data_IF_032445304555
#
_entry.id   IF_032445304555
#
_cell.length_a   1.000
_cell.length_b   1.000
_cell.length_c   1.000
_cell.angle_alpha   90.00
_cell.angle_beta   90.00
_cell.angle_gamma   90.00
#
_symmetry.space_group_name_H-M   'P 1'
#
loop_
_entity.id
_entity.type
_entity.pdbx_description
1 polymer ?
#
# COMPACT_ATOMS: atom_id res chain seq x y z
N UNK A 1 -19.44 -73.58 -3.42
CA UNK A 1 -19.65 -72.27 -2.54
C UNK A 1 -18.85 -71.63 -1.59
N UNK A 2 -17.63 -70.77 -2.03
CA UNK A 2 -16.84 -70.29 -1.41
C UNK A 2 -16.66 -69.20 -1.80
N UNK A 3 -16.52 -68.07 -2.06
CA UNK A 3 -16.29 -66.40 -2.21
C UNK A 3 -15.99 -65.55 -1.52
N UNK A 4 -14.19 -65.44 -1.25
CA UNK A 4 -13.45 -64.35 -0.42
C UNK A 4 -14.02 -62.94 -1.08
N UNK A 5 -14.18 -62.09 -0.52
CA UNK A 5 -15.04 -60.57 -0.70
C UNK A 5 -13.18 -60.02 -0.41
N UNK A 6 -12.26 -59.96 -0.68
CA UNK A 6 -11.44 -58.72 -1.00
C UNK A 6 -11.92 -57.74 -0.74
N UNK A 7 -12.13 -56.46 0.74
CA UNK A 7 -12.07 -55.23 0.58
C UNK A 7 -10.71 -54.15 0.46
N UNK A 8 -10.87 -53.95 -0.82
CA UNK A 8 -9.60 -53.04 -0.88
C UNK A 8 -10.04 -51.44 -0.65
N UNK A 9 -9.54 -51.04 0.22
CA UNK A 9 -9.64 -49.21 0.47
C UNK A 9 -8.58 -48.99 -0.42
N UNK A 10 -9.37 -47.48 -1.03
CA UNK A 10 -8.39 -46.24 -1.60
C UNK A 10 -7.70 -45.92 -0.93
N UNK A 11 -6.10 -45.67 -1.07
CA UNK A 11 -5.44 -44.67 -0.33
C UNK A 11 -5.37 -43.40 -1.32
N UNK A 12 -6.40 -41.78 -0.31
CA UNK A 12 -5.77 -41.04 -0.85
C UNK A 12 -5.09 -40.16 -0.18
N UNK A 13 -4.15 -40.44 -0.55
CA UNK A 13 -2.22 -39.59 -0.21
C UNK A 13 -1.81 -38.85 -1.14
N UNK A 14 -2.44 -38.09 -2.39
CA UNK A 14 -1.95 -37.21 -3.44
C UNK A 14 -1.88 -35.54 -3.25
N UNK A 15 -2.19 -34.89 -2.49
CA UNK A 15 -2.61 -34.02 -2.90
C UNK A 15 -2.29 -32.97 -1.91
N UNK A 16 -1.29 -33.29 -0.61
CA UNK A 16 -1.01 -31.96 0.43
C UNK A 16 0.51 -31.31 -0.45
N UNK A 17 1.43 -32.53 -0.94
CA UNK A 17 2.54 -32.22 -1.40
C UNK A 17 2.25 -30.97 -2.44
N UNK A 18 1.87 -30.92 -3.08
CA UNK A 18 1.70 -29.92 -4.27
C UNK A 18 1.28 -28.78 -3.89
N UNK A 19 0.27 -28.37 -2.70
CA UNK A 19 0.46 -27.37 -1.94
C UNK A 19 1.34 -26.36 -0.92
N UNK A 20 2.08 -27.21 -0.38
CA UNK A 20 2.91 -27.26 0.35
C UNK A 20 4.61 -26.76 -1.25
N UNK A 21 4.51 -27.19 -2.21
CA UNK A 21 5.45 -26.55 -2.30
C UNK A 21 5.16 -25.36 -3.34
N UNK A 22 3.43 -25.16 -3.87
CA UNK A 22 3.05 -23.98 -4.39
C UNK A 22 3.75 -22.65 -2.98
N UNK A 23 3.35 -22.65 -1.97
CA UNK A 23 3.45 -21.83 -0.69
C UNK A 23 5.30 -21.70 -0.63
N UNK A 24 6.23 -22.74 -0.72
CA UNK A 24 7.51 -22.56 -0.62
C UNK A 24 8.37 -21.71 -1.62
N UNK A 25 7.39 -22.21 -2.89
CA UNK A 25 7.86 -21.12 -4.03
C UNK A 25 7.41 -19.55 -4.22
N UNK A 26 6.01 -20.12 -3.69
CA UNK A 26 5.06 -18.32 -3.19
C UNK A 26 6.77 -16.98 -2.32
N UNK A 27 6.74 -18.00 -0.87
CA UNK A 27 8.03 -17.35 -0.04
C UNK A 27 8.79 -17.39 -0.25
N UNK A 28 9.86 -17.94 -1.47
CA UNK A 28 11.02 -17.81 -1.69
C UNK A 28 10.79 -16.66 -3.06
N UNK A 29 9.79 -16.58 -3.49
CA UNK A 29 10.19 -15.21 -4.65
C UNK A 29 9.74 -13.68 -3.92
N UNK A 30 9.09 -14.11 -3.04
CA UNK A 30 9.03 -12.79 -1.82
C UNK A 30 10.28 -12.70 -1.36
N UNK A 31 11.06 -13.54 -0.45
CA UNK A 31 12.53 -13.20 -0.52
C UNK A 31 13.09 -12.56 -1.28
N UNK A 32 13.18 -13.19 -2.55
CA UNK A 32 13.91 -12.57 -4.05
C UNK A 32 13.86 -11.40 -4.08
N UNK A 33 12.60 -11.09 -3.94
CA UNK A 33 11.73 -9.65 -4.40
C UNK A 33 12.28 -8.52 -3.21
N UNK A 34 12.68 -9.21 -1.90
CA UNK A 34 12.59 -8.16 -0.71
C UNK A 34 14.19 -8.34 -0.60
N UNK A 35 15.23 -9.28 -0.98
CA UNK A 35 16.28 -8.79 -1.03
C UNK A 35 17.22 -7.99 -2.20
N UNK A 36 16.22 -8.11 -3.49
CA UNK A 36 16.98 -7.08 -4.81
C UNK A 36 16.10 -6.00 -3.89
N UNK A 37 15.54 -5.61 -3.56
CA UNK A 37 14.72 -4.34 -2.56
C UNK A 37 16.23 -3.80 -1.79
N UNK A 38 16.70 -4.88 -1.11
CA UNK A 38 17.78 -4.49 0.00
C UNK A 38 18.63 -3.78 -0.46
N UNK A 39 19.69 -4.83 -1.24
CA UNK A 39 20.49 -4.33 -2.24
C UNK A 39 20.85 -2.64 -2.73
N UNK A 40 19.54 -2.06 -3.33
CA UNK A 40 19.32 -1.28 -3.95
C UNK A 40 19.43 0.07 -2.93
N UNK A 41 18.81 -0.45 -1.41
CA UNK A 41 19.20 0.73 -0.27
C UNK A 41 20.37 0.98 -0.10
N UNK A 42 21.41 -0.31 0.13
CA UNK A 42 22.44 -0.58 0.43
C UNK A 42 23.35 0.50 -0.33
N UNK A 43 23.55 0.46 -1.75
CA UNK A 43 24.41 1.45 -2.95
C UNK A 43 23.69 2.83 -2.73
N UNK A 44 22.52 3.29 -2.44
CA UNK A 44 22.01 4.34 -2.18
C UNK A 44 22.81 5.31 -0.61
N UNK A 45 22.75 4.22 0.40
CA UNK A 45 23.19 4.58 1.64
C UNK A 45 25.02 4.74 1.28
N UNK A 46 25.75 4.02 0.58
CA UNK A 46 27.16 4.34 0.22
C UNK A 46 27.46 5.41 -0.80
N UNK A 47 26.39 5.57 -1.48
CA UNK A 47 27.28 6.67 -2.36
C UNK A 47 26.64 8.13 -1.32
N UNK A 48 25.79 8.26 -0.66
CA UNK A 48 25.21 9.54 0.62
C UNK A 48 26.24 9.46 1.75
N UNK A 49 27.31 7.94 1.69
CA UNK A 49 28.29 7.97 2.79
C UNK A 49 29.73 8.43 2.09
N UNK A 50 29.95 8.23 1.03
CA UNK A 50 31.29 8.39 0.35
C UNK A 50 31.11 10.24 -0.50
N UNK A 51 30.24 10.76 -0.39
CA UNK A 51 29.93 11.76 -0.64
C UNK A 51 30.26 12.97 0.42
N UNK A 52 29.51 12.41 1.92
CA UNK A 52 29.98 12.74 3.01
C UNK A 52 31.31 13.15 3.23
N UNK A 53 32.33 12.32 3.40
CA UNK A 53 33.45 12.06 3.86
C UNK A 53 34.71 13.01 2.46
N UNK A 54 34.18 13.30 1.67
CA UNK A 54 34.99 14.03 0.82
C UNK A 54 34.58 15.88 0.60
N UNK A 55 33.29 15.88 1.60
CA UNK A 55 33.29 17.27 1.92
C UNK A 55 33.99 17.84 3.40
N UNK A 56 34.47 16.59 4.03
CA UNK A 56 35.03 17.01 5.36
C UNK A 56 36.44 17.35 5.33
N UNK A 57 37.11 16.93 4.49
CA UNK A 57 38.68 16.90 4.64
C UNK A 57 38.96 18.18 3.99
N UNK A 58 38.26 18.84 3.62
CA UNK A 58 39.09 20.09 2.62
C UNK A 58 38.05 21.43 2.62
N UNK A 59 38.32 21.97 4.50
CA UNK A 59 38.37 23.29 4.31
C UNK A 59 38.90 23.51 6.07
N UNK A 60 39.84 24.08 6.26
CA UNK A 60 39.83 24.84 7.51
C UNK A 60 40.47 26.62 6.92
N UNK A 61 39.79 27.89 6.92
CA UNK A 61 40.24 28.89 7.27
C UNK A 61 38.66 29.60 7.25
N UNK A 62 38.86 30.85 8.19
CA UNK A 62 37.87 31.49 8.60
C UNK A 62 37.76 32.80 8.46
N UNK A 63 36.10 33.09 7.72
CA UNK A 63 35.83 34.43 7.28
C UNK A 63 34.13 34.44 7.10
N UNK A 64 33.92 35.40 8.22
CA UNK A 64 31.60 35.29 7.89
C UNK A 64 31.59 36.01 7.17
N UNK A 65 30.18 35.95 7.17
CA UNK A 65 29.25 36.80 6.46
C UNK A 65 28.56 35.50 5.12
N UNK A 66 28.76 34.40 4.61
CA UNK A 66 28.64 33.09 4.31
C UNK A 66 26.60 32.78 4.63
N UNK A 67 27.07 32.36 6.01
CA UNK A 67 26.90 31.44 6.94
C UNK A 67 25.24 31.50 6.95
N UNK A 68 24.41 31.81 5.99
CA UNK A 68 23.05 32.69 6.64
C UNK A 68 21.53 31.51 5.42
N UNK A 69 22.30 31.21 4.92
CA UNK A 69 21.92 30.62 3.59
C UNK A 69 21.26 28.85 3.13
N UNK A 70 22.05 28.02 3.85
CA UNK A 70 22.11 27.16 3.36
C UNK A 70 21.99 25.94 4.39
N UNK A 71 21.36 25.87 5.37
CA UNK A 71 20.85 25.04 6.16
C UNK A 71 19.67 24.59 6.21
N UNK A 72 18.85 23.63 5.46
CA UNK A 72 17.69 22.69 5.84
C UNK A 72 16.33 23.11 5.37
N UNK A 73 16.71 22.59 4.07
CA UNK A 73 15.24 22.45 3.06
C UNK A 73 14.93 20.67 3.85
N UNK A 74 14.89 20.54 4.99
CA UNK A 74 13.50 19.21 5.08
C UNK A 74 12.70 19.49 4.18
N UNK A 75 12.17 17.89 3.87
CA UNK A 75 11.33 17.36 2.61
C UNK A 75 10.13 18.51 2.98
N UNK A 76 9.70 19.22 2.56
CA UNK A 76 8.66 20.40 2.34
C UNK A 76 7.49 19.05 2.85
N UNK A 77 6.88 18.83 3.87
CA UNK A 77 5.47 18.41 4.13
C UNK A 77 4.59 19.00 3.26
N UNK A 78 3.93 18.65 2.03
CA UNK A 78 3.17 19.56 1.04
C UNK A 78 2.23 19.64 1.98
N UNK A 79 1.38 21.29 2.21
CA UNK A 79 0.70 21.34 3.26
C UNK A 79 -0.60 21.15 2.89
N UNK A 80 -1.77 20.78 3.52
CA UNK A 80 -3.13 20.09 3.96
C UNK A 80 -4.15 21.61 2.94
N UNK A 81 -3.71 22.57 2.78
CA UNK A 81 -4.34 23.68 1.76
C UNK A 81 -4.32 23.50 0.23
N UNK A 82 -2.84 22.70 -0.10
CA UNK A 82 -2.18 22.35 -1.39
C UNK A 82 -3.23 21.10 -2.24
N UNK A 83 -4.42 20.40 -1.19
CA UNK A 83 -4.84 19.45 -2.06
C UNK A 83 -5.97 19.92 -1.95
N UNK A 84 -7.07 19.77 -3.56
CA UNK A 84 -8.10 19.74 -3.68
C UNK A 84 -8.79 18.52 -3.64
N UNK A 85 -10.47 18.60 -2.96
CA UNK A 85 -11.01 17.58 -3.52
C UNK A 85 -11.03 17.44 -5.06
N UNK A 86 -11.35 16.21 -5.60
CA UNK A 86 -12.11 15.80 -6.48
C UNK A 86 -13.37 15.01 -6.27
N UNK A 87 -13.36 14.45 -5.30
CA UNK A 87 -14.76 13.44 -5.01
C UNK A 87 -14.82 12.98 -3.54
N UNK A 88 -15.68 13.01 -2.44
CA UNK A 88 -15.97 12.48 -1.65
C UNK A 88 -17.55 11.21 -1.58
N UNK A 89 -17.28 10.09 -1.30
CA UNK A 89 -18.67 9.33 -1.12
C UNK A 89 -18.45 8.44 0.41
N UNK A 90 -19.79 8.02 1.02
CA UNK A 90 -20.00 7.25 2.02
C UNK A 90 -20.54 6.13 1.44
N UNK A 91 -20.14 4.95 2.94
CA UNK A 91 -21.49 3.82 2.49
C UNK A 91 -20.98 2.52 3.43
N UNK A 92 -21.90 1.74 3.00
CA UNK A 92 -21.67 0.53 3.58
C UNK A 92 -21.64 -0.96 2.62
N UNK A 93 -20.96 -1.48 2.95
CA UNK A 93 -20.26 -2.40 2.29
C UNK A 93 -19.65 -2.52 1.05
N UNK A 94 -19.52 -3.68 -0.26
CA UNK A 94 -18.75 -3.34 -1.29
C UNK A 94 -19.26 -2.38 -2.31
N UNK A 95 -18.37 -1.87 -2.97
CA UNK A 95 -19.02 -0.49 -3.99
C UNK A 95 -17.68 -0.61 -5.03
N UNK A 96 -17.91 -0.75 -6.33
CA UNK A 96 -17.28 -0.47 -7.70
C UNK A 96 -17.85 1.54 -8.36
N UNK A 97 -17.09 2.20 -7.87
CA UNK A 97 -17.37 3.69 -8.08
C UNK A 97 -17.08 3.94 -10.27
N UNK A 98 -18.24 4.71 -10.21
CA UNK A 98 -18.17 5.51 -11.19
C UNK A 98 -16.62 6.06 -11.16
N UNK A 99 -16.22 6.34 -12.52
CA UNK A 99 -14.62 6.87 -13.22
C UNK A 99 -14.48 8.12 -12.67
N UNK A 100 -13.42 8.42 -11.95
CA UNK A 100 -13.43 9.91 -11.87
C UNK A 100 -12.13 10.55 -12.41
N UNK A 101 -11.90 11.77 -12.75
CA UNK A 101 -10.60 12.62 -13.42
C UNK A 101 -9.44 12.64 -12.54
N UNK A 102 -8.57 12.63 -12.32
CA UNK A 102 -7.56 13.34 -11.46
C UNK A 102 -6.70 14.37 -12.49
N UNK A 103 -6.80 15.62 -11.91
CA UNK A 103 -6.03 16.60 -12.87
C UNK A 103 -4.44 16.97 -12.85
N UNK A 104 -4.25 16.46 -11.43
CA UNK A 104 -2.66 16.77 -11.69
C UNK A 104 -1.81 15.16 -11.89
N UNK A 105 -0.49 15.12 -11.14
CA UNK A 105 0.55 13.78 -11.18
C UNK A 105 0.42 12.88 -10.25
N UNK A 106 -0.47 13.77 -9.14
CA UNK A 106 -0.39 13.16 -7.67
C UNK A 106 -1.66 13.22 -7.01
N UNK A 107 -2.12 12.31 -6.48
CA UNK A 107 -3.34 12.58 -5.27
C UNK A 107 -3.21 11.70 -4.34
N UNK A 108 -4.65 11.33 -3.34
CA UNK A 108 -4.36 10.76 -2.51
C UNK A 108 -6.15 10.50 -2.05
N UNK A 109 -6.00 9.30 -1.28
CA UNK A 109 -7.35 8.74 -0.85
C UNK A 109 -7.23 8.96 0.61
N UNK A 110 -8.14 9.37 1.31
CA UNK A 110 -8.54 9.21 2.54
C UNK A 110 -9.41 8.58 2.78
N UNK A 111 -9.72 8.18 3.81
CA UNK A 111 -10.37 6.89 4.10
C UNK A 111 -11.14 6.91 5.80
N UNK A 112 -12.12 7.03 6.47
CA UNK A 112 -12.30 7.05 7.88
C UNK A 112 -13.23 5.66 7.70
N UNK A 113 -13.47 5.26 8.79
CA UNK A 113 -14.41 3.72 9.13
C UNK A 113 -14.86 4.11 10.27
N UNK A 114 -16.24 3.45 10.21
CA UNK A 114 -17.17 3.37 11.74
C UNK A 114 -17.27 1.83 11.15
N UNK A 115 -16.79 1.53 12.82
CA UNK A 115 -16.26 -0.41 12.99
C UNK A 115 -17.61 -0.42 13.92
N UNK A 116 -17.83 -1.69 13.94
CA UNK A 116 -18.80 -2.62 14.69
C UNK A 116 -18.04 -3.27 16.17
N UNK A 117 -17.67 -3.09 17.13
CA UNK A 117 -16.83 -3.50 18.60
C UNK A 117 -16.85 -4.75 18.52
N UNK A 118 -18.02 -5.35 18.54
CA UNK A 118 -18.47 -6.75 18.80
C UNK A 118 -17.76 -7.79 17.41
N UNK A 119 -17.37 -7.06 16.47
CA UNK A 119 -17.57 -7.74 15.37
C UNK A 119 -15.82 -7.21 14.74
N UNK A 120 -15.18 -8.25 13.51
CA UNK A 120 -13.77 -8.05 12.85
C UNK A 120 -14.26 -7.41 11.78
N UNK A 121 -14.09 -6.30 11.53
CA UNK A 121 -14.28 -5.46 10.01
C UNK A 121 -13.29 -5.95 9.19
N UNK A 122 -13.28 -5.67 7.94
CA UNK A 122 -12.52 -5.82 6.99
C UNK A 122 -12.43 -4.42 5.77
N UNK A 123 -11.70 -3.76 5.86
CA UNK A 123 -12.00 -2.97 4.47
C UNK A 123 -10.75 -2.84 3.44
N UNK A 124 -10.75 -2.89 2.17
CA UNK A 124 -9.29 -2.70 1.32
C UNK A 124 -10.44 -1.67 0.11
N UNK A 125 -9.41 -0.97 -0.51
CA UNK A 125 -9.97 -0.40 -1.43
C UNK A 125 -8.54 -0.75 -2.80
N UNK A 126 -9.08 -0.67 -4.13
CA UNK A 126 -7.82 -0.71 -4.98
C UNK A 126 -8.28 0.48 -5.73
N UNK A 127 -7.72 1.31 -6.48
CA UNK A 127 -7.61 2.24 -7.41
C UNK A 127 -7.09 1.89 -8.75
N UNK A 128 -8.07 2.01 -9.80
CA UNK A 128 -7.32 1.21 -10.98
C UNK A 128 -7.59 2.23 -11.79
N UNK A 129 -7.02 2.46 -13.17
CA UNK A 129 -7.04 3.12 -14.05
C UNK A 129 -7.71 2.79 -15.04
N UNK A 130 -8.46 3.26 -15.19
CA UNK A 130 -10.26 3.31 -16.54
C UNK A 130 -9.37 2.44 -17.72
N UNK A 131 -8.33 3.52 -18.34
CA UNK A 131 -7.66 3.04 -19.71
C UNK A 131 -7.73 1.42 -19.77
N UNK A 132 -7.54 1.16 -19.13
CA UNK A 132 -6.48 -0.37 -18.92
C UNK A 132 -6.82 -1.03 -17.88
N UNK A 133 -7.60 -0.74 -17.18
CA UNK A 133 -7.97 -1.23 -15.68
C UNK A 133 -6.73 -2.24 -14.57
N UNK A 134 -5.36 -1.18 -15.13
CA UNK A 134 -4.33 -1.54 -14.38
C UNK A 134 -4.31 -1.22 -12.66
N UNK A 135 -4.15 -2.24 -11.89
CA UNK A 135 -4.09 -1.52 -10.10
C UNK A 135 -3.15 -0.69 -9.85
N UNK A 136 -3.63 0.56 -9.67
CA UNK A 136 -2.39 1.73 -9.86
C UNK A 136 -1.84 1.53 -7.99
N UNK A 137 -2.99 1.51 -6.69
CA UNK A 137 -2.64 1.34 -5.59
C UNK A 137 -3.87 0.82 -5.05
N UNK A 138 -3.09 0.40 -3.54
CA UNK A 138 -4.25 -0.36 -3.07
C UNK A 138 -3.98 -0.22 -1.41
N UNK A 139 -5.42 -0.20 -0.59
CA UNK A 139 -5.11 -0.60 0.74
C UNK A 139 -5.75 -1.02 1.60
N UNK A 140 -5.28 -2.10 2.57
CA UNK A 140 -6.43 -2.99 3.34
C UNK A 140 -6.28 -2.40 4.56
N UNK A 141 -7.37 -2.64 5.69
CA UNK A 141 -6.88 -2.51 6.95
C UNK A 141 -8.37 -4.10 7.55
N UNK A 142 -7.62 -4.34 8.39
CA UNK A 142 -8.60 -5.34 9.54
C UNK A 142 -8.93 -4.92 11.13
N UNK A 143 -10.31 -4.22 11.41
CA UNK A 143 -9.96 -4.17 12.93
C UNK A 143 -9.94 -5.15 13.78
N UNK A 144 -9.73 -4.59 15.10
CA UNK A 144 -9.43 -5.51 16.32
C UNK A 144 -10.81 -5.29 16.77
N UNK A 145 -11.58 -6.47 17.81
CA UNK A 145 -12.31 -6.09 18.86
C UNK A 145 -12.28 -4.56 19.82
N UNK A 146 -13.64 -4.23 20.16
CA UNK A 146 -13.29 -2.79 20.76
C UNK A 146 -13.05 -1.63 20.23
N UNK A 147 -12.41 -2.05 18.98
CA UNK A 147 -12.29 -0.47 18.07
C UNK A 147 -13.95 0.07 17.80
N UNK A 148 -13.88 1.11 17.42
CA UNK A 148 -15.16 2.23 17.19
C UNK A 148 -14.70 2.90 15.89
N UNK A 149 -13.45 3.08 15.78
CA UNK A 149 -13.08 4.04 14.55
C UNK A 149 -11.63 4.04 14.16
N UNK A 150 -12.01 4.46 12.59
CA UNK A 150 -10.09 4.37 12.03
C UNK A 150 -9.93 5.50 11.14
N UNK A 151 -8.82 5.78 10.60
CA UNK A 151 -8.94 6.75 9.47
C UNK A 151 -6.91 6.25 9.16
N UNK A 152 -7.60 6.77 7.96
CA UNK A 152 -5.73 6.87 7.06
C UNK A 152 -5.62 7.73 5.59
N UNK A 153 -4.96 7.76 5.48
CA UNK A 153 -4.28 8.13 4.17
C UNK A 153 -3.53 7.32 3.28
N UNK A 154 -3.91 7.46 1.67
CA UNK A 154 -2.70 6.61 0.65
C UNK A 154 -2.69 7.43 -0.25
N UNK A 155 -1.61 7.79 -0.59
CA UNK A 155 -0.87 8.60 -1.47
C UNK A 155 -0.84 8.00 -3.29
N UNK A 156 -1.24 8.45 -4.11
CA UNK A 156 -1.10 7.61 -5.61
C UNK A 156 0.18 8.83 -6.45
N UNK A 157 1.05 8.20 -6.88
CA UNK A 157 2.05 9.55 -7.43
C UNK A 157 2.02 8.66 -8.97
N UNK A 158 0.45 8.90 -9.38
CA UNK A 158 0.38 8.70 -10.84
C UNK A 158 -1.26 9.39 -11.49
N UNK A 159 -1.19 10.14 -12.06
CA UNK A 159 -2.21 10.74 -12.36
C UNK A 159 -2.52 11.41 -14.19
N UNK A 160 -3.34 12.27 -13.94
CA UNK A 160 -3.45 13.25 -15.43
C UNK A 160 -4.46 12.00 -16.06
N UNK A 161 -5.24 11.27 -15.58
CA UNK A 161 -6.13 10.13 -16.45
C UNK A 161 -7.65 10.09 -15.35
N UNK A 162 -8.35 8.77 -16.04
CA UNK A 162 -9.55 8.25 -15.26
C UNK A 162 -9.29 7.38 -14.75
N UNK A 163 -9.88 7.53 -13.25
CA UNK A 163 -9.62 5.79 -12.33
C UNK A 163 -11.14 5.88 -11.63
N UNK A 164 -10.84 4.80 -11.37
CA UNK A 164 -12.08 4.41 -10.52
C UNK A 164 -11.53 3.83 -8.84
N UNK A 165 -12.25 3.47 -8.10
CA UNK A 165 -12.01 2.80 -6.37
C UNK A 165 -13.27 0.79 -6.94
N UNK A 166 -12.14 0.01 -6.18
CA UNK A 166 -13.33 -1.16 -6.00
C UNK A 166 -13.14 -1.59 -4.64
N UNK A 167 -13.99 -0.83 -3.86
CA UNK A 167 -13.82 -1.30 -2.05
C UNK A 167 -14.87 -2.24 -2.29
N UNK A 168 -14.23 -2.78 -1.13
CA UNK A 168 -14.51 -4.36 -0.35
C UNK A 168 -14.97 -3.83 1.83
N UNK A 169 -16.00 -4.16 1.93
CA UNK A 169 -15.95 -3.43 3.28
C UNK A 169 -16.77 -4.96 3.84
N UNK A 170 -16.71 -5.37 4.71
CA UNK A 170 -16.98 -6.37 5.41
C UNK A 170 -17.60 -6.08 6.70
N UNK A 171 -18.63 -6.18 7.99
CA UNK A 171 -18.68 -6.24 8.93
C UNK A 171 -18.33 -4.86 9.60
N UNK A 172 -18.40 -3.79 8.83
CA UNK A 172 -18.03 -2.08 9.29
C UNK A 172 -19.95 -2.12 9.41
N UNK A 173 -19.95 -0.85 10.13
CA UNK A 173 -21.24 0.28 10.46
C UNK A 173 -20.85 0.73 8.96
N UNK A 174 -19.67 1.54 8.69
CA UNK A 174 -19.89 2.52 7.50
C UNK A 174 -18.54 2.80 7.15
N UNK A 175 -18.20 3.84 6.08
CA UNK A 175 -17.22 3.93 5.51
C UNK A 175 -17.56 5.65 5.06
N UNK A 176 -16.50 5.84 5.43
CA UNK A 176 -16.02 7.48 3.82
C UNK A 176 -15.01 7.63 3.64
N UNK A 177 -14.78 7.96 2.51
CA UNK A 177 -13.64 8.37 1.40
C UNK A 177 -13.84 9.85 1.28
N UNK A 178 -12.59 9.91 0.86
CA UNK A 178 -12.34 11.28 0.39
C UNK A 178 -10.90 11.61 -0.82
N UNK A 179 -11.44 11.51 -1.95
CA UNK A 179 -10.51 11.66 -2.88
C UNK A 179 -9.72 13.60 -3.19
N UNK A 180 -8.11 13.50 -3.24
CA UNK A 180 -7.78 14.97 -3.23
C UNK A 180 -6.61 14.84 -4.20
N UNK A 181 -6.26 16.23 -5.15
CA UNK A 181 -5.36 16.26 -6.11
C UNK A 181 -4.81 17.01 -5.51
N UNK A 182 -3.21 17.31 -5.58
CA UNK A 182 -2.59 18.37 -6.01
C UNK A 182 -2.58 19.36 -7.01
#
# INVERSE_FOLDING_TARGET
MTGESKKIFPTQTSNYWVGIVIILVGILGVFIYFDQRIKGLEEIVSQATLSRENIVSGAITPAGEGLKKEISEMPQEIPESAWQEIAALAGTGNIKTDSFIIPSGQWRVRWKLELNPEKIGLFSFGAYRQTDDELVESASFNSLLGMTHYSQGTYIYEGKTSYYLDIKAENLAGWDIKMESL
#
